data_IF_532846073861
#
_entry.id   IF_532846073861
#
_cell.length_a   1.000
_cell.length_b   1.000
_cell.length_c   1.000
_cell.angle_alpha   90.00
_cell.angle_beta   90.00
_cell.angle_gamma   90.00
#
_symmetry.space_group_name_H-M   'P 1'
#
loop_
_entity.id
_entity.type
_entity.pdbx_description
1 polymer ?
#
# COMPACT_ATOMS: atom_id res chain seq x y z
N UNK A 1 0.76 10.52 -41.23
CA UNK A 1 0.25 9.30 -41.30
C UNK A 1 0.48 8.12 -40.43
N UNK A 2 -0.05 7.99 -38.90
CA UNK A 2 0.48 7.31 -38.07
C UNK A 2 0.19 5.74 -38.59
N UNK A 3 1.51 5.32 -38.05
CA UNK A 3 1.31 3.69 -37.99
C UNK A 3 0.42 2.57 -37.27
N UNK A 4 0.25 1.82 -37.94
CA UNK A 4 -0.43 0.63 -36.91
C UNK A 4 -0.27 -0.01 -36.12
N UNK A 5 1.51 0.32 -35.40
CA UNK A 5 2.11 -0.48 -35.00
C UNK A 5 1.96 0.44 -33.78
N UNK A 6 1.82 1.76 -33.46
CA UNK A 6 1.59 2.77 -32.61
C UNK A 6 0.08 2.32 -31.91
N UNK A 7 -0.45 2.19 -32.64
CA UNK A 7 -1.75 1.83 -31.92
C UNK A 7 -1.65 0.57 -31.23
N UNK A 8 -0.89 -0.85 -31.62
CA UNK A 8 -0.90 -1.38 -30.57
C UNK A 8 -0.34 -1.30 -29.42
N UNK A 9 0.87 -0.48 -29.41
CA UNK A 9 1.64 -0.52 -28.22
C UNK A 9 0.62 0.44 -27.19
N UNK A 10 0.20 1.51 -27.47
CA UNK A 10 -0.92 2.35 -26.97
C UNK A 10 -2.45 1.25 -26.17
N UNK A 11 -2.39 0.02 -26.97
CA UNK A 11 -3.20 -0.94 -26.51
C UNK A 11 -2.63 -1.58 -25.42
N UNK A 12 -1.40 -2.35 -25.63
CA UNK A 12 -0.74 -2.90 -24.27
C UNK A 12 -0.54 -2.17 -23.24
N UNK A 13 -0.57 -0.58 -23.12
CA UNK A 13 -0.21 0.00 -22.02
C UNK A 13 -1.94 -0.13 -21.40
N UNK A 14 -2.65 -0.45 -22.23
CA UNK A 14 -4.36 -0.61 -21.54
C UNK A 14 -4.41 -1.76 -20.91
N UNK A 15 -3.43 -2.67 -20.50
CA UNK A 15 -3.40 -3.88 -19.54
C UNK A 15 -4.06 -2.64 -18.02
N UNK A 16 -5.22 -2.11 -17.52
CA UNK A 16 -5.96 -1.90 -16.63
C UNK A 16 -6.00 -3.18 -15.88
N UNK A 17 -4.58 -3.64 -14.75
CA UNK A 17 -5.47 -4.43 -13.89
C UNK A 17 -6.41 -4.53 -13.33
N UNK A 18 -7.52 -5.30 -13.70
CA UNK A 18 -8.49 -5.32 -13.19
C UNK A 18 -8.68 -4.93 -11.45
N UNK A 19 -8.88 -4.43 -10.93
CA UNK A 19 -9.29 -4.19 -9.76
C UNK A 19 -9.93 -4.99 -9.13
N UNK A 20 -10.02 -5.66 -9.45
CA UNK A 20 -11.43 -6.69 -8.69
C UNK A 20 -12.05 -6.23 -7.33
N UNK A 21 -13.26 -5.85 -7.74
CA UNK A 21 -14.33 -5.69 -6.77
C UNK A 21 -14.70 -6.12 -5.98
N UNK A 22 -13.47 -6.84 -5.05
CA UNK A 22 -13.39 -7.19 -3.81
C UNK A 22 -14.43 -6.19 -2.83
N UNK A 23 -15.67 -6.20 -2.58
CA UNK A 23 -15.74 -5.50 -1.77
C UNK A 23 -15.01 -4.61 0.03
N UNK A 24 -15.46 -3.62 -0.28
CA UNK A 24 -14.10 -3.31 0.92
C UNK A 24 -14.79 -4.35 2.09
N UNK A 25 -13.59 -4.78 3.00
CA UNK A 25 -13.43 -5.81 4.12
C UNK A 25 -14.55 -4.71 5.23
N UNK A 26 -14.78 -5.81 6.06
CA UNK A 26 -15.72 -4.85 7.62
C UNK A 26 -14.15 -4.20 7.98
N UNK A 27 -14.43 -2.81 8.61
CA UNK A 27 -13.54 -2.42 9.53
C UNK A 27 -13.09 -3.32 10.50
N UNK A 28 -13.79 -4.30 11.51
CA UNK A 28 -12.83 -5.35 12.15
C UNK A 28 -12.05 -6.31 11.33
N UNK A 29 -12.31 -6.53 9.99
CA UNK A 29 -11.49 -7.07 9.30
C UNK A 29 -10.54 -6.33 8.43
N UNK A 30 -10.21 -5.02 7.89
CA UNK A 30 -9.66 -4.16 8.00
C UNK A 30 -8.38 -3.85 9.15
N UNK A 31 -9.07 -4.02 10.41
CA UNK A 31 -8.10 -3.43 11.28
C UNK A 31 -7.33 -5.47 11.67
N UNK A 32 -7.72 -5.97 11.74
CA UNK A 32 -7.09 -7.35 12.05
C UNK A 32 -6.45 -7.60 10.76
N UNK A 33 -6.16 -7.49 9.59
CA UNK A 33 -5.05 -7.57 8.96
C UNK A 33 -4.38 -6.38 8.40
N UNK A 34 -4.56 -5.13 8.85
CA UNK A 34 -3.79 -4.16 9.70
C UNK A 34 -2.74 -4.72 10.56
N UNK A 35 -3.43 -5.33 11.77
CA UNK A 35 -3.02 -5.96 12.68
C UNK A 35 -1.33 -6.25 12.71
N UNK A 36 -1.84 -8.01 11.73
CA UNK A 36 -0.83 -8.63 11.14
C UNK A 36 -0.02 -8.34 10.61
N UNK A 37 -0.44 -7.27 9.55
CA UNK A 37 0.62 -6.35 8.49
C UNK A 37 1.65 -5.69 9.25
N UNK A 38 0.95 -5.41 10.60
CA UNK A 38 2.26 -4.59 11.00
C UNK A 38 3.06 -5.20 12.11
N UNK A 39 2.53 -6.18 12.59
CA UNK A 39 2.97 -7.42 13.25
C UNK A 39 4.43 -7.79 12.58
N UNK A 40 4.00 -8.36 11.59
CA UNK A 40 5.14 -8.55 10.37
C UNK A 40 6.01 -8.15 9.95
N UNK A 41 5.52 -6.52 9.77
CA UNK A 41 6.73 -5.67 9.58
C UNK A 41 7.58 -5.40 10.30
N UNK A 42 7.43 -4.97 11.58
CA UNK A 42 7.78 -4.74 13.07
C UNK A 42 8.91 -6.03 13.29
N UNK A 43 8.71 -7.53 12.96
CA UNK A 43 9.17 -8.49 12.99
C UNK A 43 10.56 -8.58 12.03
N UNK A 44 10.18 -8.15 11.00
CA UNK A 44 10.83 -8.56 9.38
C UNK A 44 12.21 -7.54 9.71
N UNK A 45 11.88 -6.06 9.99
CA UNK A 45 12.69 -4.95 10.28
C UNK A 45 13.74 -5.23 11.99
N UNK A 46 13.01 -5.81 13.01
CA UNK A 46 13.51 -5.87 14.16
C UNK A 46 14.77 -6.92 13.21
N UNK A 47 14.53 -7.88 12.57
CA UNK A 47 15.59 -9.33 12.38
C UNK A 47 16.70 -8.00 11.47
N UNK A 48 15.96 -7.54 10.67
CA UNK A 48 17.07 -6.30 9.83
C UNK A 48 17.92 -5.22 10.48
N UNK A 49 17.58 -4.94 11.54
CA UNK A 49 18.29 -4.40 12.54
C UNK A 49 19.29 -5.24 13.40
N UNK A 50 18.64 -6.51 14.02
CA UNK A 50 19.51 -7.49 14.60
C UNK A 50 20.90 -8.18 13.47
N UNK A 51 20.19 -8.47 12.11
CA UNK A 51 21.45 -8.36 11.59
C UNK A 51 22.21 -7.51 10.81
N UNK A 52 22.16 -6.42 11.31
CA UNK A 52 23.23 -4.84 10.55
C UNK A 52 22.75 -4.95 9.32
N UNK A 53 21.74 -5.42 8.62
CA UNK A 53 21.43 -5.58 7.11
C UNK A 53 20.16 -4.00 6.97
N UNK A 54 19.45 -3.33 8.07
CA UNK A 54 18.58 -2.63 7.75
C UNK A 54 19.46 -1.32 7.10
N UNK A 55 19.05 -0.80 6.40
CA UNK A 55 19.50 0.56 4.85
C UNK A 55 19.12 1.51 5.02
N UNK A 56 20.07 2.52 5.46
CA UNK A 56 18.81 3.87 5.79
C UNK A 56 17.95 4.32 4.28
N UNK A 57 18.04 3.92 3.23
CA UNK A 57 17.70 3.61 2.05
C UNK A 57 15.90 3.31 2.29
N UNK A 58 15.85 2.09 2.79
CA UNK A 58 14.40 1.07 3.23
C UNK A 58 13.86 1.91 4.77
N UNK A 59 14.85 2.94 5.38
CA UNK A 59 14.11 3.98 6.57
C UNK A 59 13.42 4.73 5.91
N UNK A 60 13.77 5.41 4.52
CA UNK A 60 13.50 6.52 3.84
C UNK A 60 12.21 6.55 3.13
N UNK A 61 12.43 5.17 2.22
CA UNK A 61 11.12 4.44 2.30
C UNK A 61 9.76 4.01 2.88
N UNK A 62 9.90 3.55 4.33
CA UNK A 62 9.39 3.12 5.11
C UNK A 62 8.90 4.90 5.69
N UNK A 63 9.12 6.02 6.01
CA UNK A 63 9.12 7.21 6.33
C UNK A 63 8.12 7.76 5.32
N UNK A 64 8.00 7.95 3.52
CA UNK A 64 7.47 8.71 2.81
C UNK A 64 6.37 7.83 2.58
N UNK A 65 6.08 6.22 2.73
CA UNK A 65 5.00 5.50 2.51
C UNK A 65 4.07 5.77 3.99
N UNK A 66 4.49 5.85 5.09
CA UNK A 66 3.88 6.41 6.11
C UNK A 66 2.85 7.80 6.33
N UNK A 67 3.96 8.97 5.83
CA UNK A 67 3.42 9.94 5.13
C UNK A 67 2.73 10.08 4.48
N UNK A 68 2.57 9.16 3.42
CA UNK A 68 1.31 9.39 2.20
C UNK A 68 0.46 9.17 2.60
N UNK A 69 0.47 7.66 3.62
CA UNK A 69 -0.90 7.14 4.18
C UNK A 69 -1.38 7.94 5.01
N UNK A 70 -0.53 9.28 6.00
CA UNK A 70 -1.07 9.50 6.22
C UNK A 70 -1.58 11.25 5.79
N UNK A 71 -1.56 11.38 4.74
CA UNK A 71 -1.71 12.65 3.78
C UNK A 71 -3.28 12.00 3.49
N UNK A 72 -3.54 11.25 2.83
CA UNK A 72 -4.51 10.64 2.31
C UNK A 72 -5.65 10.17 3.34
N UNK A 73 -5.58 9.92 5.06
CA UNK A 73 -6.17 9.61 5.19
C UNK A 73 -6.44 10.94 6.18
N UNK A 74 -5.88 12.17 6.25
CA UNK A 74 -6.20 13.85 6.30
C UNK A 74 -7.16 14.27 5.52
N UNK A 75 -6.84 13.95 4.07
CA UNK A 75 -7.82 14.02 2.76
C UNK A 75 -9.03 13.57 2.65
N UNK A 76 -8.92 12.38 3.08
CA UNK A 76 -10.29 11.48 3.54
C UNK A 76 -11.31 12.28 4.85
N UNK A 77 -10.85 12.49 5.63
CA UNK A 77 -11.00 13.08 7.25
C UNK A 77 -11.78 14.87 6.68
N UNK A 78 -11.47 15.05 5.80
CA UNK A 78 -12.15 16.12 5.42
C UNK A 78 -13.09 16.65 4.34
N UNK A 79 -13.41 14.99 4.09
CA UNK A 79 -14.64 14.93 3.18
C UNK A 79 -15.82 14.84 3.67
N UNK A 80 -16.84 15.46 3.62
CA UNK A 80 -18.09 15.15 3.90
C UNK A 80 -18.20 13.44 3.65
N UNK A 81 -19.15 13.06 5.11
CA UNK A 81 -19.61 11.98 5.20
C UNK A 81 -18.39 10.80 5.22
N UNK A 82 -17.36 11.44 5.98
CA UNK A 82 -16.27 10.15 6.13
C UNK A 82 -16.60 9.12 7.03
N UNK A 83 -16.30 7.77 6.41
CA UNK A 83 -16.16 6.70 7.44
C UNK A 83 -15.43 6.26 7.87
N UNK A 84 -14.89 5.53 8.90
CA UNK A 84 -14.18 4.81 9.37
C UNK A 84 -12.98 3.83 8.21
N UNK A 85 -14.03 3.05 7.43
CA UNK A 85 -13.49 2.22 6.45
C UNK A 85 -12.68 2.88 5.43
N UNK A 86 -13.13 4.76 4.99
CA UNK A 86 -12.20 5.40 4.59
C UNK A 86 -11.56 5.98 4.95
N UNK A 87 -11.13 6.27 6.43
CA UNK A 87 -9.62 6.56 7.06
C UNK A 87 -8.86 5.83 7.11
N UNK A 88 -9.41 4.78 6.98
CA UNK A 88 -8.03 3.30 7.73
C UNK A 88 -7.56 2.63 6.39
N UNK A 89 -8.52 2.87 5.15
CA UNK A 89 -8.13 2.20 3.78
C UNK A 89 -6.53 2.66 3.73
N UNK A 90 -6.44 3.85 3.53
CA UNK A 90 -4.48 4.24 3.28
C UNK A 90 -3.77 3.44 4.08
N UNK A 91 -3.73 3.28 5.25
CA UNK A 91 -3.27 2.47 6.30
C UNK A 91 -3.11 1.16 6.08
N UNK A 92 -4.67 0.23 5.75
CA UNK A 92 -4.50 -0.96 5.44
C UNK A 92 -3.79 -1.18 4.30
N UNK A 93 -3.85 -0.18 3.24
CA UNK A 93 -3.25 -0.85 1.76
C UNK A 93 -1.51 -0.44 2.29
N UNK A 94 -1.40 0.95 2.63
CA UNK A 94 -0.09 0.49 2.60
C UNK A 94 0.82 -0.63 3.45
N UNK A 95 0.03 -1.24 4.82
CA UNK A 95 0.84 -2.06 5.68
C UNK A 95 0.83 -3.46 4.87
N UNK A 96 -0.60 -3.84 4.19
CA UNK A 96 -0.46 -4.83 2.55
C UNK A 96 0.47 -4.63 2.08
N UNK A 97 1.38 -3.89 1.83
CA UNK A 97 2.20 -3.48 0.10
C UNK A 97 3.18 -3.47 1.27
N UNK A 98 3.97 -3.06 2.67
CA UNK A 98 5.14 -3.55 2.87
C UNK A 98 5.09 -4.91 3.53
N UNK A 99 4.35 -5.33 4.02
CA UNK A 99 4.23 -6.60 4.08
C UNK A 99 5.13 -7.73 2.98
N UNK A 100 3.71 -7.14 1.78
CA UNK A 100 3.91 -8.15 0.42
C UNK A 100 5.63 -7.92 0.24
N UNK A 101 6.05 -6.52 0.05
CA UNK A 101 7.51 -6.43 -0.06
C UNK A 101 8.20 -7.33 0.81
N UNK A 102 8.62 -7.35 2.03
CA UNK A 102 9.39 -7.89 2.90
C UNK A 102 9.48 -9.68 3.17
N UNK A 103 8.28 -9.88 2.39
CA UNK A 103 8.04 -11.00 1.89
C UNK A 103 9.04 -11.77 0.91
N UNK A 104 9.52 -10.65 -0.38
CA UNK A 104 9.85 -11.15 -1.19
C UNK A 104 11.28 -10.39 -1.18
N UNK A 105 11.52 -10.36 0.02
CA UNK A 105 13.03 -9.90 0.30
C UNK A 105 13.64 -11.12 1.14
#
# INVERSE_FOLDING_TARGET
MMSAFDFMELNRRMTVKRHSSQGQPGVPTMLAELSVASVETIFHRAALMAFGQCSFAEYQSMVSEKLGATQQMAFAAMMPGATTAALLAPWHRAAQQNSQRLRSK
#
